data_IF_585416622501
#
_entry.id   IF_585416622501
#
_cell.length_a   1.000
_cell.length_b   1.000
_cell.length_c   1.000
_cell.angle_alpha   90.00
_cell.angle_beta   90.00
_cell.angle_gamma   90.00
#
_symmetry.space_group_name_H-M   'P 1'
#
loop_
_entity.id
_entity.type
_entity.pdbx_description
1 polymer ?
#
# COMPACT_ATOMS: atom_id res chain seq x y z
N UNK A 1 -15.22 -18.98 -20.69
CA UNK A 1 -14.10 -18.42 -21.72
C UNK A 1 -12.84 -17.68 -20.78
N UNK A 2 -12.00 -17.91 -20.96
CA UNK A 2 -10.85 -17.48 -20.54
C UNK A 2 -10.61 -16.13 -20.19
N UNK A 3 -10.43 -15.33 -18.80
CA UNK A 3 -10.47 -14.32 -18.31
C UNK A 3 -9.40 -14.06 -18.56
N UNK A 4 -7.97 -14.55 -19.24
CA UNK A 4 -6.59 -14.06 -19.36
C UNK A 4 -6.76 -12.83 -20.69
N UNK A 5 -7.77 -13.15 -21.49
CA UNK A 5 -7.93 -12.25 -22.80
C UNK A 5 -8.85 -11.18 -22.31
N UNK A 6 -9.14 -10.57 -21.06
CA UNK A 6 -10.10 -9.45 -20.94
C UNK A 6 -9.01 -8.47 -20.08
N UNK A 7 -9.27 -7.05 -20.72
CA UNK A 7 -8.64 -5.78 -20.46
C UNK A 7 -9.06 -5.31 -19.06
N UNK A 8 -7.76 -5.63 -17.77
CA UNK A 8 -8.13 -4.69 -16.81
C UNK A 8 -8.24 -3.50 -16.63
N UNK A 9 -9.25 -3.47 -15.79
CA UNK A 9 -10.02 -2.00 -15.81
C UNK A 9 -9.55 -1.33 -14.04
N UNK A 10 -9.18 -0.22 -14.54
CA UNK A 10 -9.02 0.27 -13.10
C UNK A 10 -9.68 0.31 -12.09
N UNK A 11 -10.01 0.46 -10.52
CA UNK A 11 -10.89 -0.43 -9.99
C UNK A 11 -12.56 0.81 -10.11
N UNK A 12 -11.98 1.66 -10.37
CA UNK A 12 -13.29 2.79 -10.71
C UNK A 12 -14.29 2.32 -12.01
N UNK A 13 -13.78 1.62 -12.71
CA UNK A 13 -14.48 1.25 -13.52
C UNK A 13 -14.88 -0.11 -14.57
N UNK A 14 -14.44 -0.96 -13.07
CA UNK A 14 -14.62 -2.86 -13.37
C UNK A 14 -16.12 -2.65 -12.89
N UNK A 15 -16.88 -4.02 -13.58
CA UNK A 15 -18.34 -4.16 -13.30
C UNK A 15 -18.06 -5.65 -13.26
N UNK A 16 -17.40 -6.67 -13.35
CA UNK A 16 -17.58 -7.58 -13.74
C UNK A 16 -16.21 -8.54 -13.26
N UNK A 17 -15.48 -8.23 -12.73
CA UNK A 17 -13.94 -8.92 -12.71
C UNK A 17 -14.09 -8.89 -11.18
N UNK A 18 -14.46 -10.36 -10.56
CA UNK A 18 -14.12 -10.44 -8.84
C UNK A 18 -12.92 -10.23 -8.89
N UNK A 19 -12.04 -10.54 -8.90
CA UNK A 19 -10.62 -10.42 -8.41
C UNK A 19 -9.99 -8.80 -8.52
N UNK A 20 -10.95 -8.07 -8.83
CA UNK A 20 -10.42 -6.40 -8.55
C UNK A 20 -11.32 -6.06 -8.09
N UNK A 21 -12.53 -6.26 -8.12
CA UNK A 21 -13.76 -5.48 -6.98
C UNK A 21 -13.38 -6.23 -5.44
N UNK A 22 -13.00 -7.33 -5.46
CA UNK A 22 -13.40 -8.14 -3.79
C UNK A 22 -11.61 -8.02 -3.37
N UNK A 23 -10.97 -8.68 -4.64
CA UNK A 23 -9.81 -8.86 -3.68
C UNK A 23 -8.56 -7.51 -3.70
N UNK A 24 -8.66 -6.81 -4.79
CA UNK A 24 -8.09 -5.45 -4.78
C UNK A 24 -8.76 -4.20 -4.56
N UNK A 25 -10.14 -4.34 -4.28
CA UNK A 25 -11.05 -3.09 -3.52
C UNK A 25 -10.96 -3.34 -1.95
N UNK A 26 -10.51 -4.43 -1.46
CA UNK A 26 -10.35 -5.15 -0.22
C UNK A 26 -9.36 -4.22 0.25
N UNK A 27 -8.01 -4.79 -0.35
CA UNK A 27 -6.74 -4.09 -0.30
C UNK A 27 -6.81 -2.52 -0.36
N UNK A 28 -7.18 -1.59 -1.27
CA UNK A 28 -7.30 -0.34 -1.66
C UNK A 28 -7.95 0.39 -0.38
N UNK A 29 -8.75 -0.50 0.29
CA UNK A 29 -9.76 0.34 1.33
C UNK A 29 -8.87 -0.24 2.60
N UNK A 30 -8.20 -1.19 3.10
CA UNK A 30 -7.25 -1.79 3.52
C UNK A 30 -6.07 -0.81 4.42
N UNK A 31 -5.54 -0.08 3.02
CA UNK A 31 -4.60 0.67 2.70
C UNK A 31 -5.27 2.20 2.86
N UNK A 32 -5.98 2.61 2.56
CA UNK A 32 -6.96 3.75 2.64
C UNK A 32 -6.93 4.10 4.02
N UNK A 33 -7.36 3.24 4.79
CA UNK A 33 -7.91 3.14 6.50
C UNK A 33 -6.72 3.80 6.79
N UNK A 34 -5.46 2.87 6.56
CA UNK A 34 -4.21 3.49 6.97
C UNK A 34 -3.70 4.56 7.03
N UNK A 35 -3.88 5.08 5.39
CA UNK A 35 -3.40 6.32 4.83
C UNK A 35 -4.14 7.44 5.69
N UNK A 36 -5.44 7.91 5.95
CA UNK A 36 -5.80 8.59 6.06
C UNK A 36 -6.64 8.71 7.43
N UNK A 37 -6.47 7.55 8.23
CA UNK A 37 -7.16 7.51 9.33
C UNK A 37 -8.55 6.33 9.53
N UNK A 38 -8.53 5.73 10.02
CA UNK A 38 -9.86 4.77 10.44
C UNK A 38 -11.75 5.59 10.27
N UNK A 39 -10.85 6.82 11.25
CA UNK A 39 -12.38 7.07 11.93
C UNK A 39 -12.80 8.01 10.75
N UNK A 40 -12.12 8.72 9.75
CA UNK A 40 -12.06 9.43 8.43
C UNK A 40 -12.72 8.45 7.61
N UNK A 41 -12.07 7.63 6.87
CA UNK A 41 -12.90 6.90 6.22
C UNK A 41 -14.37 6.07 6.49
N UNK A 42 -14.63 5.65 8.14
CA UNK A 42 -15.63 5.23 8.11
C UNK A 42 -16.66 6.66 8.16
N UNK A 43 -16.52 7.72 7.96
CA UNK A 43 -17.17 9.05 8.19
C UNK A 43 -17.45 9.38 6.93
N UNK A 44 -16.71 8.96 5.88
CA UNK A 44 -16.74 9.11 4.48
C UNK A 44 -17.89 8.16 3.89
N UNK A 45 -17.93 6.95 4.31
CA UNK A 45 -18.72 5.63 4.03
C UNK A 45 -19.73 5.48 4.58
N UNK A 46 -19.76 6.27 5.29
CA UNK A 46 -21.43 6.09 6.30
C UNK A 46 -21.89 7.17 5.68
N UNK A 47 -21.68 8.56 4.90
CA UNK A 47 -21.88 9.59 4.29
C UNK A 47 -22.67 9.55 3.10
N UNK A 48 -21.72 8.29 2.44
CA UNK A 48 -22.00 7.79 1.50
C UNK A 48 -23.17 7.03 1.22
N UNK A 49 -23.23 5.94 1.95
CA UNK A 49 -24.69 5.21 2.56
C UNK A 49 -25.56 5.91 2.56
N UNK A 50 -25.46 7.06 3.38
CA UNK A 50 -26.77 8.11 3.88
C UNK A 50 -26.98 8.31 2.70
N UNK A 51 -26.37 9.18 1.49
CA UNK A 51 -26.88 9.70 0.64
C UNK A 51 -27.49 9.08 -0.40
N UNK A 52 -26.77 7.71 -0.46
CA UNK A 52 -27.25 7.01 -1.59
C UNK A 52 -28.51 5.92 -1.22
N UNK A 53 -28.69 6.03 -0.33
CA UNK A 53 -29.35 4.49 0.82
C UNK A 53 -30.65 4.80 0.19
N UNK A 54 -31.62 3.55 -0.47
CA UNK A 54 -32.87 4.26 -0.83
C UNK A 54 -33.18 4.63 -2.67
N UNK A 55 -32.68 5.60 -2.98
CA UNK A 55 -32.60 6.36 -3.73
C UNK A 55 -33.21 5.92 -5.05
N UNK A 56 -33.99 6.29 -5.77
CA UNK A 56 -34.55 5.40 -7.06
C UNK A 56 -33.38 6.37 -8.04
N UNK A 57 -34.07 5.83 -8.81
CA UNK A 57 -33.29 6.20 -10.74
C UNK A 57 -33.12 7.62 -10.61
N UNK A 58 -31.89 7.99 -11.49
CA UNK A 58 -30.49 7.67 -11.50
C UNK A 58 -30.04 6.75 -10.60
N UNK A 59 -29.28 5.68 -10.29
CA UNK A 59 -28.52 5.19 -9.22
C UNK A 59 -27.10 5.42 -9.30
N UNK A 60 -26.84 5.35 -7.58
CA UNK A 60 -25.60 6.08 -7.52
C UNK A 60 -23.85 5.24 -8.66
N UNK A 61 -23.07 5.86 -9.01
CA UNK A 61 -21.85 5.21 -9.50
C UNK A 61 -20.54 5.26 -8.24
N UNK A 62 -20.23 4.55 -8.89
CA UNK A 62 -18.57 4.87 -8.23
C UNK A 62 -17.74 6.20 -7.85
N UNK A 63 -17.96 6.83 -8.82
CA UNK A 63 -17.96 8.48 -9.47
C UNK A 63 -18.31 9.19 -7.82
N UNK A 64 -19.56 8.90 -6.94
CA UNK A 64 -20.22 9.14 -6.04
C UNK A 64 -19.11 9.14 -4.90
N UNK A 65 -18.86 7.42 -4.67
CA UNK A 65 -17.81 7.56 -4.22
C UNK A 65 -16.21 7.65 -4.04
N UNK A 66 -16.15 7.93 -4.81
CA UNK A 66 -14.14 8.29 -5.07
C UNK A 66 -14.82 9.98 -4.94
N UNK A 67 -15.90 10.61 -4.83
CA UNK A 67 -15.85 12.13 -4.75
C UNK A 67 -15.87 12.42 -3.43
N UNK A 68 -16.62 11.55 -2.70
CA UNK A 68 -16.63 11.95 -1.46
C UNK A 68 -15.19 11.27 -0.71
N UNK A 69 -14.55 10.27 -0.88
CA UNK A 69 -13.19 9.73 -0.39
C UNK A 69 -12.48 10.94 -0.72
N UNK A 70 -11.97 11.20 -2.04
CA UNK A 70 -11.44 12.98 -1.99
C UNK A 70 -11.52 13.93 -1.08
N UNK A 71 -12.74 14.37 -0.99
CA UNK A 71 -13.08 15.26 -0.13
C UNK A 71 -12.70 14.72 1.29
N UNK A 72 -12.14 13.97 1.70
CA UNK A 72 -11.95 13.58 3.09
C UNK A 72 -10.40 13.32 3.04
N UNK A 73 -9.49 12.67 2.19
CA UNK A 73 -8.31 12.87 1.94
C UNK A 73 -7.40 13.85 2.08
N UNK A 74 -6.83 14.12 2.65
CA UNK A 74 -5.49 15.45 2.66
C UNK A 74 -5.30 15.33 1.74
N UNK A 75 -4.99 16.93 1.26
CA UNK A 75 -4.01 17.28 -0.18
C UNK A 75 -2.89 16.93 -0.51
N UNK A 76 -2.51 16.59 0.32
CA UNK A 76 -0.64 15.84 -0.35
C UNK A 76 -0.81 14.43 -0.10
N UNK A 77 -2.08 13.54 -0.20
CA UNK A 77 -2.27 12.54 -0.42
C UNK A 77 -3.65 12.29 -1.26
N UNK A 78 -3.77 13.23 -2.36
CA UNK A 78 -4.36 13.16 -3.06
C UNK A 78 -4.68 11.93 -4.59
N UNK A 79 -2.91 11.68 -4.51
CA UNK A 79 -2.78 11.19 -5.35
C UNK A 79 -3.10 9.46 -5.18
N UNK A 80 -3.30 9.21 -3.95
CA UNK A 80 -3.73 7.69 -3.43
C UNK A 80 -4.77 7.37 -4.14
N UNK A 81 -5.74 8.07 -4.03
CA UNK A 81 -7.52 8.29 -4.91
C UNK A 81 -7.07 7.31 -6.26
N UNK A 82 -6.33 8.54 -6.92
CA UNK A 82 -6.08 8.17 -8.21
C UNK A 82 -4.97 6.84 -8.34
N UNK A 83 -4.10 6.73 -7.50
CA UNK A 83 -3.45 5.67 -7.62
C UNK A 83 -4.33 4.17 -7.34
N UNK A 84 -5.10 4.01 -6.53
CA UNK A 84 -5.83 2.98 -5.42
C UNK A 84 -7.29 3.09 -6.51
N UNK A 85 -7.58 3.89 -6.75
CA UNK A 85 -9.18 3.55 -7.82
C UNK A 85 -9.52 3.63 -9.34
N UNK A 86 -8.82 4.70 -9.89
CA UNK A 86 -7.94 5.71 -10.74
C UNK A 86 -7.56 5.21 -11.67
N UNK A 87 -6.47 4.77 -11.67
CA UNK A 87 -5.61 3.68 -12.34
C UNK A 87 -5.11 2.31 -12.07
N UNK A 88 -4.26 1.23 -12.94
CA UNK A 88 -3.57 0.14 -12.21
C UNK A 88 -2.16 1.15 -12.12
N UNK A 89 -2.35 1.23 -10.85
CA UNK A 89 -0.91 1.54 -10.15
C UNK A 89 -0.03 0.64 -9.34
N UNK A 90 0.72 -0.24 -9.65
CA UNK A 90 1.29 -1.73 -8.93
C UNK A 90 3.37 -0.88 -8.27
N UNK A 91 3.44 -1.20 -7.21
CA UNK A 91 4.91 -1.45 -7.17
C UNK A 91 5.84 -2.32 -6.97
N UNK A 92 6.69 -2.54 -6.65
CA UNK A 92 8.02 -3.11 -7.24
C UNK A 92 8.74 -3.43 -5.98
N UNK A 93 8.61 -3.10 -4.69
CA UNK A 93 9.39 -2.65 -3.16
C UNK A 93 10.00 -3.96 -2.93
N UNK A 94 11.24 -3.41 -2.53
CA UNK A 94 12.29 -4.72 -2.36
C UNK A 94 13.39 -4.18 -0.56
N UNK A 95 13.52 -5.08 -0.13
CA UNK A 95 14.75 -5.19 0.97
C UNK A 95 15.73 -5.34 -0.06
N UNK A 96 17.22 -4.85 -0.61
CA UNK A 96 18.26 -5.06 -0.96
C UNK A 96 19.01 -5.90 -0.59
N UNK A 97 19.63 -4.92 0.88
CA UNK A 97 20.47 -5.31 1.98
C UNK A 97 19.84 -5.52 3.06
N UNK A 98 20.20 -5.94 4.34
CA UNK A 98 19.61 -5.65 5.71
C UNK A 98 21.26 -5.96 6.75
N UNK A 99 21.39 -5.38 7.49
CA UNK A 99 22.47 -5.78 8.51
C UNK A 99 22.16 -5.17 9.76
N UNK A 100 22.87 -5.46 11.10
CA UNK A 100 22.53 -4.74 12.01
C UNK A 100 23.85 -5.04 13.14
N UNK A 101 24.15 -4.28 13.45
CA UNK A 101 25.35 -4.20 14.09
C UNK A 101 25.49 -3.80 15.89
N UNK A 102 25.49 -4.36 17.06
CA UNK A 102 25.67 -3.97 18.37
C UNK A 102 26.54 -2.40 18.72
N UNK A 103 25.68 -1.64 18.72
CA UNK A 103 26.49 -0.55 19.19
C UNK A 103 26.16 0.43 20.83
N UNK A 104 26.69 0.14 21.53
CA UNK A 104 26.93 1.16 22.74
C UNK A 104 25.20 0.51 23.44
N UNK A 105 24.87 -0.87 23.55
CA UNK A 105 23.88 -1.11 24.14
C UNK A 105 22.60 -1.25 23.43
N UNK A 106 22.64 -0.69 22.09
CA UNK A 106 21.51 -0.94 21.42
C UNK A 106 21.84 -1.28 19.67
N UNK A 107 21.07 -1.84 18.77
CA UNK A 107 21.47 -2.05 17.43
C UNK A 107 21.03 -0.96 16.65
N UNK A 108 22.33 -0.92 15.61
CA UNK A 108 22.29 0.15 14.05
C UNK A 108 21.36 -0.71 12.89
N UNK A 109 20.74 -0.29 12.53
CA UNK A 109 20.42 -1.58 11.61
C UNK A 109 20.10 -1.02 10.15
N UNK A 110 20.95 -1.49 9.13
CA UNK A 110 21.00 -0.82 7.61
C UNK A 110 20.50 -1.25 6.91
N UNK A 111 19.66 -0.49 5.73
CA UNK A 111 18.91 -1.42 5.20
C UNK A 111 19.28 -0.74 3.51
N UNK A 112 19.23 -1.32 3.01
CA UNK A 112 19.67 -0.63 1.39
C UNK A 112 17.75 -1.30 0.98
N UNK A 113 17.05 -0.42 0.01
CA UNK A 113 16.13 -0.49 -0.22
C UNK A 113 15.88 -0.23 -1.76
N UNK A 114 15.10 -1.17 -2.18
CA UNK A 114 14.48 -0.61 -3.93
C UNK A 114 13.41 -0.32 -3.83
N UNK A 115 12.54 0.58 -4.54
CA UNK A 115 11.11 0.90 -4.93
C UNK A 115 10.90 1.23 -6.41
N UNK A 116 9.89 0.22 -7.32
CA UNK A 116 9.56 0.67 -8.38
C UNK A 116 7.90 1.52 -8.42
N UNK A 117 7.81 2.47 -8.62
CA UNK A 117 6.16 2.41 -9.34
C UNK A 117 6.07 2.74 -10.59
N UNK A 118 4.96 1.62 -11.32
CA UNK A 118 4.69 1.42 -12.53
C UNK A 118 3.39 1.60 -12.66
N UNK A 119 2.70 2.16 -14.12
CA UNK A 119 1.54 2.62 -14.65
C UNK A 119 1.25 1.22 -15.51
N UNK A 120 -0.07 0.43 -15.64
CA UNK A 120 0.01 -0.40 -16.28
C UNK A 120 -1.22 0.10 -17.08
N UNK A 121 -1.34 -0.44 -18.54
CA UNK A 121 -2.91 -0.10 -19.42
C UNK A 121 -3.56 -0.68 -19.43
N UNK A 122 -3.61 -1.74 -18.75
CA UNK A 122 -4.92 -2.82 -18.74
C UNK A 122 -4.25 -4.18 -19.80
N UNK A 123 -3.45 -3.93 -20.16
CA UNK A 123 -3.33 -5.19 -21.38
C UNK A 123 -1.96 -5.41 -20.99
N UNK A 124 -1.05 -5.27 -19.61
CA UNK A 124 -0.23 -6.16 -19.18
C UNK A 124 0.95 -4.95 -19.21
N UNK A 125 0.98 -4.31 -20.43
CA UNK A 125 2.24 -3.32 -20.54
C UNK A 125 2.18 -1.74 -19.31
N UNK A 126 3.68 -2.36 -18.55
CA UNK A 126 3.75 -1.41 -17.63
C UNK A 126 4.79 -0.61 -18.12
N UNK A 127 4.72 0.89 -17.28
CA UNK A 127 5.31 2.24 -17.45
C UNK A 127 5.88 2.24 -16.09
N UNK A 128 7.16 2.73 -15.96
CA UNK A 128 7.92 3.40 -14.87
C UNK A 128 7.32 4.75 -14.74
N UNK A 129 6.62 5.36 -13.47
CA UNK A 129 6.70 6.30 -13.24
C UNK A 129 7.22 6.97 -12.51
N UNK A 130 7.61 8.19 -11.82
CA UNK A 130 8.69 8.87 -10.74
C UNK A 130 7.66 8.23 -9.18
N UNK A 131 8.56 7.87 -8.48
CA UNK A 131 7.64 7.41 -6.86
C UNK A 131 7.92 9.25 -6.25
N UNK A 132 6.83 9.38 -5.10
CA UNK A 132 6.85 10.26 -4.63
C UNK A 132 6.00 10.00 -3.63
N UNK A 133 5.83 8.84 -3.15
CA UNK A 133 5.33 7.90 -2.11
C UNK A 133 5.76 8.11 -0.74
N UNK A 134 4.71 8.11 -0.28
CA UNK A 134 5.55 7.76 1.69
C UNK A 134 4.98 6.00 1.77
N UNK A 135 5.84 5.38 2.15
CA UNK A 135 5.97 4.00 2.30
C UNK A 135 6.53 3.67 3.86
N UNK A 136 5.80 2.61 4.10
CA UNK A 136 6.38 2.41 5.60
C UNK A 136 7.62 1.16 5.46
N UNK A 137 8.62 1.75 6.58
CA UNK A 137 9.81 1.22 6.24
C UNK A 137 9.49 0.27 8.08
N UNK A 138 9.62 -1.26 8.38
CA UNK A 138 9.75 -1.55 9.48
C UNK A 138 10.93 -2.71 10.05
N UNK A 139 11.49 -2.84 11.36
CA UNK A 139 12.08 -3.32 11.80
C UNK A 139 11.80 -3.86 13.28
N UNK A 140 11.75 -5.34 12.74
CA UNK A 140 11.06 -6.25 13.59
C UNK A 140 11.59 -7.50 14.82
N UNK A 141 11.43 -7.97 16.04
CA UNK A 141 11.47 -8.56 16.62
C UNK A 141 11.21 -10.05 16.32
N UNK A 142 11.77 -10.81 17.03
CA UNK A 142 11.25 -12.45 16.65
C UNK A 142 10.09 -12.64 16.74
N UNK A 143 9.38 -13.50 15.63
CA UNK A 143 7.95 -13.49 15.69
C UNK A 143 7.87 -14.55 16.60
N UNK A 144 6.18 -14.68 17.06
CA UNK A 144 5.92 -15.46 18.15
C UNK A 144 5.11 -16.92 16.93
N UNK A 145 5.50 -18.05 17.58
CA UNK A 145 4.45 -19.08 16.65
C UNK A 145 3.11 -18.80 16.11
N UNK A 146 3.35 -18.70 14.49
CA UNK A 146 2.47 -18.96 13.85
C UNK A 146 2.32 -17.67 13.20
N UNK A 147 3.36 -16.34 13.41
CA UNK A 147 3.22 -15.18 12.96
C UNK A 147 4.30 -15.16 12.00
N UNK A 148 3.81 -14.13 10.93
CA UNK A 148 5.00 -14.09 10.01
C UNK A 148 6.19 -12.97 9.98
N UNK A 149 5.54 -11.95 10.72
CA UNK A 149 6.49 -10.45 11.59
C UNK A 149 5.88 -10.76 12.64
N UNK A 150 7.47 -10.56 13.49
CA UNK A 150 7.51 -10.01 15.25
C UNK A 150 6.58 -8.81 15.46
N UNK A 151 6.54 -8.55 17.02
CA UNK A 151 6.96 -7.23 17.02
C UNK A 151 7.68 -6.02 16.47
N UNK A 152 6.80 -5.12 15.81
CA UNK A 152 7.50 -3.87 15.61
C UNK A 152 8.43 -3.39 16.92
N UNK A 153 10.06 -2.93 16.52
CA UNK A 153 10.61 -2.17 17.29
C UNK A 153 10.93 -1.02 16.21
N UNK A 154 10.71 -1.21 15.14
CA UNK A 154 10.61 0.13 14.47
C UNK A 154 9.48 0.06 13.15
N UNK A 155 8.55 1.39 13.37
CA UNK A 155 7.62 1.35 11.75
C UNK A 155 7.47 2.37 11.81
N UNK A 156 8.08 3.22 10.78
CA UNK A 156 7.16 4.54 10.54
C UNK A 156 7.33 4.30 8.80
N UNK A 157 6.43 5.85 8.39
CA UNK A 157 6.00 5.73 7.27
C UNK A 157 7.10 6.97 6.72
N UNK A 158 8.14 6.37 5.56
CA UNK A 158 9.16 7.28 5.10
C UNK A 158 8.92 7.66 3.79
N UNK A 159 9.60 8.90 3.04
CA UNK A 159 8.98 9.26 1.83
C UNK A 159 9.91 9.13 0.92
N UNK A 160 9.72 8.44 -0.34
CA UNK A 160 10.69 8.39 -1.35
C UNK A 160 10.29 8.77 -2.29
N UNK A 161 11.10 9.44 -3.08
CA UNK A 161 11.54 10.07 -4.31
C UNK A 161 12.61 9.22 -5.12
N UNK A 162 13.36 8.52 -4.65
CA UNK A 162 14.32 7.82 -5.75
C UNK A 162 13.80 6.21 -5.67
N UNK A 163 14.61 5.81 -6.29
CA UNK A 163 14.33 4.30 -6.23
C UNK A 163 15.54 3.60 -5.71
N UNK A 164 16.09 3.65 -5.25
CA UNK A 164 16.91 3.44 -4.12
C UNK A 164 17.49 4.10 -2.59
N UNK A 165 17.25 3.65 -1.86
CA UNK A 165 18.08 4.58 -0.86
C UNK A 165 18.67 3.72 0.34
N UNK A 166 19.26 3.73 1.07
CA UNK A 166 19.97 3.59 2.13
C UNK A 166 19.06 4.34 3.69
N UNK A 167 18.49 3.82 4.29
CA UNK A 167 18.24 4.13 5.76
C UNK A 167 19.08 3.39 6.91
N UNK A 168 19.30 4.30 7.52
CA UNK A 168 20.17 3.78 9.49
C UNK A 168 18.85 3.69 10.06
N UNK A 169 18.54 2.91 11.26
CA UNK A 169 17.26 2.73 12.60
C UNK A 169 18.06 2.37 13.74
N UNK A 170 17.79 2.88 14.46
CA UNK A 170 18.45 2.54 15.55
C UNK A 170 17.31 1.88 16.49
N UNK A 171 17.41 0.55 17.11
CA UNK A 171 17.28 -0.02 18.30
C UNK A 171 16.90 -0.26 19.02
N UNK A 172 16.46 -0.96 20.44
CA UNK A 172 16.88 -1.18 21.72
C UNK A 172 17.23 -3.02 21.88
N UNK A 173 16.52 -3.63 20.79
CA UNK A 173 16.37 -4.93 21.02
C UNK A 173 16.97 -5.75 19.48
N UNK A 174 17.62 -6.69 19.83
CA UNK A 174 18.52 -7.39 18.78
C UNK A 174 17.00 -7.30 17.49
N UNK A 175 16.84 -7.21 16.08
CA UNK A 175 15.73 -7.26 15.14
C UNK A 175 16.57 -8.78 14.69
N UNK A 176 15.19 -9.52 14.03
CA UNK A 176 14.91 -10.74 13.54
C UNK A 176 14.63 -10.61 12.06
N UNK A 177 13.94 -9.34 11.44
CA UNK A 177 13.51 -9.10 10.19
C UNK A 177 13.39 -7.33 10.04
N UNK A 178 12.90 -7.03 8.45
CA UNK A 178 13.11 -5.58 8.30
C UNK A 178 12.15 -5.66 7.16
N UNK A 179 11.61 -4.75 6.55
CA UNK A 179 10.40 -4.72 5.27
C UNK A 179 10.25 -3.02 5.07
N UNK A 180 10.38 -3.02 4.35
CA UNK A 180 9.81 -1.70 3.37
C UNK A 180 8.15 -2.54 2.70
N UNK A 181 7.26 -1.88 3.27
CA UNK A 181 6.03 -2.04 3.13
C UNK A 181 5.64 -3.95 3.50
N UNK A 182 5.85 -3.52 4.55
CA UNK A 182 6.11 -5.25 5.36
C UNK A 182 4.64 -5.63 5.21
N UNK A 183 3.27 -4.95 5.45
CA UNK A 183 2.41 -5.12 5.80
C UNK A 183 1.22 -4.96 4.14
N UNK A 184 2.19 -4.94 3.20
CA UNK A 184 1.54 -5.46 2.09
C UNK A 184 0.11 -4.57 1.74
N UNK A 185 0.10 -3.06 1.97
CA UNK A 185 -0.47 -2.05 1.75
C UNK A 185 -0.42 -1.38 0.53
N UNK A 186 0.26 -1.86 -0.07
CA UNK A 186 0.52 -1.48 -1.83
C UNK A 186 -0.04 -2.92 -2.16
N UNK A 187 -0.18 -2.12 -3.61
CA UNK A 187 0.07 -3.66 -5.10
C UNK A 187 0.96 -3.77 -5.34
N UNK A 188 1.92 -4.63 -4.68
CA UNK A 188 3.42 -5.16 -5.26
C UNK A 188 3.10 -6.66 -6.20
N UNK A 189 4.26 -6.39 -7.00
CA UNK A 189 4.83 -7.16 -8.31
C UNK A 189 4.84 -8.59 -7.40
N UNK A 190 5.99 -8.59 -6.53
CA UNK A 190 6.50 -9.73 -5.66
C UNK A 190 6.40 -9.47 -4.09
N UNK A 191 5.36 -9.03 -3.46
CA UNK A 191 5.43 -8.60 -1.84
C UNK A 191 6.06 -9.78 -1.18
N UNK A 192 6.93 -10.78 -1.96
CA UNK A 192 7.61 -11.91 -0.75
C UNK A 192 9.45 -11.38 -0.18
N UNK A 193 10.17 -10.75 -1.27
CA UNK A 193 11.24 -10.11 -1.26
C UNK A 193 10.70 -7.72 -0.62
N UNK A 194 9.56 -7.65 -0.13
CA UNK A 194 9.40 -6.52 0.28
C UNK A 194 9.67 -7.09 2.23
N UNK A 195 10.13 -7.67 2.69
CA UNK A 195 10.75 -8.44 3.58
C UNK A 195 11.76 -9.05 3.63
N UNK A 196 13.06 -8.93 4.83
CA UNK A 196 14.15 -9.67 4.32
C UNK A 196 14.67 -9.96 5.87
N UNK A 197 14.78 -11.69 6.34
CA UNK A 197 16.14 -11.71 7.56
C UNK A 197 17.34 -10.61 7.65
N UNK A 198 17.69 -10.19 8.97
CA UNK A 198 18.80 -10.15 9.28
C UNK A 198 19.87 -10.72 9.47
#
# INVERSE_FOLDING_TARGET
GDESDKKELPLALVENQPYIHYNKGSLVFYALRDYIGEDRLNAALARYIKQVAFQPPPFTTTRDLIKILREVTPADQQHLIEDMFETITLFDNKVVTASALPRDGKFVVTLELATRKLRADGLGVETEIPIADEIDVGVFAAPSPGEELGRPLYLERRRFTSNTGTIEIVVDEAPIRVGIDPYNKLIDRNPKDNTAPI
#
